data_IF_494760785246
#
_entry.id   IF_494760785246
#
_cell.length_a   1.000
_cell.length_b   1.000
_cell.length_c   1.000
_cell.angle_alpha   90.00
_cell.angle_beta   90.00
_cell.angle_gamma   90.00
#
_symmetry.space_group_name_H-M   'P 1'
#
loop_
_entity.id
_entity.type
_entity.pdbx_description
1 polymer ?
#
# COMPACT_ATOMS: atom_id res chain seq x y z
N UNK A 1 -44.72 25.24 17.99
CA UNK A 1 -44.72 25.64 16.53
C UNK A 1 -43.18 24.78 16.32
N UNK A 2 -43.31 23.46 16.19
CA UNK A 2 -43.49 22.41 15.49
C UNK A 2 -43.16 22.50 13.87
N UNK A 3 -42.33 21.59 13.43
CA UNK A 3 -42.33 20.79 12.57
C UNK A 3 -41.38 19.33 12.59
N UNK A 4 -41.95 18.33 13.06
CA UNK A 4 -41.47 17.27 12.72
C UNK A 4 -41.88 15.99 11.36
N UNK A 5 -40.92 16.90 9.96
CA UNK A 5 -40.79 15.79 9.10
C UNK A 5 -40.54 14.66 9.08
N UNK A 6 -41.97 13.50 9.15
CA UNK A 6 -41.84 12.07 8.93
C UNK A 6 -41.27 11.82 7.85
N UNK A 7 -40.36 11.20 8.17
CA UNK A 7 -40.13 10.06 7.17
C UNK A 7 -40.69 8.88 6.88
N UNK A 8 -41.57 8.69 5.73
CA UNK A 8 -42.11 7.03 5.46
C UNK A 8 -40.77 6.02 4.78
N UNK A 9 -41.36 5.25 5.01
CA UNK A 9 -40.27 3.90 4.51
C UNK A 9 -40.69 3.79 3.51
N UNK A 10 -39.65 3.65 2.70
CA UNK A 10 -39.68 3.36 1.13
C UNK A 10 -39.86 1.94 1.32
N UNK A 11 -40.97 1.22 0.48
CA UNK A 11 -41.41 -0.22 0.62
C UNK A 11 -40.33 -0.67 -0.49
N UNK A 12 -39.68 -1.12 -0.18
CA UNK A 12 -38.73 -1.89 -1.61
C UNK A 12 -39.13 -3.18 -2.41
N UNK A 13 -39.84 -2.76 -3.43
CA UNK A 13 -40.09 -3.83 -3.97
C UNK A 13 -39.25 -5.31 -4.59
N UNK A 14 -39.52 -6.19 -3.41
CA UNK A 14 -38.78 -7.39 -4.54
C UNK A 14 -39.52 -8.09 -5.32
N UNK A 15 -38.77 -7.93 -6.88
CA UNK A 15 -39.22 -8.11 -8.28
C UNK A 15 -38.82 -9.60 -7.75
N UNK A 16 -39.76 -10.49 -7.53
CA UNK A 16 -39.95 -12.33 -7.86
C UNK A 16 -39.84 -12.76 -9.23
N UNK A 17 -38.24 -12.91 -9.46
CA UNK A 17 -37.94 -13.47 -10.87
C UNK A 17 -39.05 -15.00 -10.94
N UNK A 18 -40.59 -14.86 -11.38
CA UNK A 18 -40.92 -16.10 -11.76
C UNK A 18 -40.32 -17.01 -12.68
N UNK A 19 -39.73 -17.79 -11.82
CA UNK A 19 -39.65 -19.53 -12.21
C UNK A 19 -40.33 -20.47 -13.22
N UNK A 20 -39.91 -20.36 -14.46
CA UNK A 20 -41.18 -20.99 -15.53
C UNK A 20 -41.89 -22.19 -15.12
N UNK A 21 -43.04 -22.31 -15.46
CA UNK A 21 -43.80 -23.71 -14.70
C UNK A 21 -43.53 -24.87 -15.67
N UNK A 22 -42.59 -26.07 -15.69
CA UNK A 22 -42.84 -27.03 -16.28
C UNK A 22 -44.40 -27.13 -16.77
N UNK A 23 -45.15 -27.53 -18.39
CA UNK A 23 -45.93 -27.69 -18.96
C UNK A 23 -46.42 -29.28 -18.80
N UNK A 24 -47.92 -29.37 -18.41
CA UNK A 24 -48.31 -30.24 -17.89
C UNK A 24 -48.33 -30.73 -19.47
N UNK A 25 -47.84 -32.10 -19.95
CA UNK A 25 -48.52 -32.51 -20.77
C UNK A 25 -49.74 -33.69 -20.61
N UNK A 26 -50.67 -33.27 -21.52
CA UNK A 26 -52.23 -34.15 -21.34
C UNK A 26 -52.10 -35.67 -21.92
N UNK A 27 -52.63 -36.41 -21.05
CA UNK A 27 -52.53 -37.85 -21.84
C UNK A 27 -53.45 -38.01 -22.73
N UNK A 28 -53.09 -38.10 -24.20
CA UNK A 28 -53.99 -38.44 -25.05
C UNK A 28 -54.64 -39.83 -25.01
N UNK A 29 -55.81 -40.38 -24.93
CA UNK A 29 -56.48 -41.56 -24.38
C UNK A 29 -56.41 -42.24 -26.53
N UNK A 30 -55.75 -43.16 -26.53
CA UNK A 30 -55.80 -44.20 -27.41
C UNK A 30 -56.45 -45.58 -26.89
N UNK A 31 -57.04 -45.35 -28.03
CA UNK A 31 -58.32 -46.74 -27.19
C UNK A 31 -57.42 -47.96 -27.89
N UNK A 32 -58.27 -49.13 -26.87
CA UNK A 32 -57.68 -50.11 -26.46
C UNK A 32 -57.99 -51.38 -27.43
N UNK A 33 -57.18 -52.02 -28.24
CA UNK A 33 -57.74 -53.03 -29.22
C UNK A 33 -56.94 -54.66 -28.43
N UNK A 34 -58.48 -55.34 -28.44
CA UNK A 34 -58.23 -56.04 -27.34
C UNK A 34 -57.63 -57.98 -28.55
N UNK A 35 -56.59 -57.92 -28.35
CA UNK A 35 -55.89 -58.76 -28.87
C UNK A 35 -55.62 -60.02 -27.89
N UNK A 36 -56.15 -61.24 -28.44
CA UNK A 36 -56.11 -62.34 -27.95
C UNK A 36 -55.02 -63.60 -27.99
N UNK A 37 -54.14 -63.04 -26.77
CA UNK A 37 -52.92 -64.07 -26.55
C UNK A 37 -53.53 -65.54 -26.79
N UNK A 38 -52.63 -66.57 -27.02
CA UNK A 38 -52.23 -67.77 -26.32
C UNK A 38 -50.66 -67.91 -27.44
N UNK A 39 -49.60 -67.57 -27.13
CA UNK A 39 -48.02 -67.56 -27.05
C UNK A 39 -46.84 -66.75 -26.50
N UNK A 40 -47.32 -66.38 -25.07
CA UNK A 40 -46.22 -65.37 -24.37
C UNK A 40 -45.23 -65.68 -22.98
N UNK A 41 -44.94 -67.04 -22.41
CA UNK A 41 -44.32 -67.00 -21.41
C UNK A 41 -43.04 -67.51 -22.11
N UNK A 42 -43.02 -67.98 -23.49
CA UNK A 42 -41.17 -68.48 -23.82
C UNK A 42 -40.69 -66.82 -24.37
N UNK A 43 -41.26 -66.31 -24.59
CA UNK A 43 -40.61 -64.61 -25.14
C UNK A 43 -40.37 -63.47 -24.08
N UNK A 44 -41.45 -63.41 -23.10
CA UNK A 44 -40.50 -63.02 -22.13
C UNK A 44 -39.65 -63.04 -21.12
N UNK A 45 -39.08 -64.77 -20.93
CA UNK A 45 -37.46 -64.60 -20.54
C UNK A 45 -36.63 -64.59 -21.07
N UNK A 46 -36.74 -64.42 -22.40
CA UNK A 46 -35.62 -63.97 -23.58
C UNK A 46 -35.40 -62.59 -23.46
N UNK A 47 -36.54 -61.53 -23.21
CA UNK A 47 -36.45 -60.26 -23.41
C UNK A 47 -36.13 -59.40 -21.91
N UNK A 48 -36.42 -60.58 -20.55
CA UNK A 48 -36.04 -60.07 -19.20
C UNK A 48 -34.74 -60.28 -19.38
N UNK A 49 -33.68 -61.24 -19.83
CA UNK A 49 -32.27 -61.63 -19.32
C UNK A 49 -31.06 -60.63 -20.78
N UNK A 50 -32.16 -60.08 -21.81
CA UNK A 50 -31.46 -59.16 -22.16
C UNK A 50 -31.62 -57.34 -21.80
N UNK A 51 -32.45 -57.44 -21.14
CA UNK A 51 -33.00 -55.69 -20.48
C UNK A 51 -31.72 -55.91 -18.56
N UNK A 52 -31.76 -56.95 -18.63
CA UNK A 52 -30.18 -57.44 -17.46
C UNK A 52 -28.87 -57.00 -18.08
N UNK A 53 -28.57 -57.54 -19.56
CA UNK A 53 -27.32 -56.88 -19.88
C UNK A 53 -27.12 -55.59 -20.30
N UNK A 54 -28.41 -55.14 -20.67
CA UNK A 54 -28.26 -53.30 -21.05
C UNK A 54 -28.46 -52.86 -19.85
N UNK A 55 -28.93 -53.23 -18.54
CA UNK A 55 -28.91 -52.31 -17.46
C UNK A 55 -27.29 -52.60 -16.63
N UNK A 56 -26.75 -53.54 -17.09
CA UNK A 56 -25.21 -53.81 -16.13
C UNK A 56 -24.50 -53.01 -16.88
N UNK A 57 -24.38 -52.73 -18.60
CA UNK A 57 -23.75 -52.28 -19.58
C UNK A 57 -24.09 -50.60 -19.00
N UNK A 58 -25.33 -50.23 -18.63
CA UNK A 58 -25.19 -48.75 -18.65
C UNK A 58 -24.95 -48.15 -17.06
N UNK A 59 -25.41 -49.25 -15.90
CA UNK A 59 -24.14 -49.01 -14.73
C UNK A 59 -22.79 -48.54 -14.98
N UNK A 60 -22.11 -49.50 -15.85
CA UNK A 60 -20.38 -49.81 -16.24
C UNK A 60 -20.30 -48.31 -17.21
N UNK A 61 -20.87 -47.78 -17.55
CA UNK A 61 -21.10 -46.31 -18.47
C UNK A 61 -21.48 -45.35 -17.33
N UNK A 62 -21.83 -45.15 -16.70
CA UNK A 62 -22.13 -44.36 -15.33
C UNK A 62 -21.22 -44.34 -14.81
N UNK A 63 -20.51 -45.09 -14.26
CA UNK A 63 -19.63 -45.24 -13.41
C UNK A 63 -17.79 -44.67 -14.37
N UNK A 64 -17.99 -45.30 -15.35
CA UNK A 64 -16.52 -44.35 -15.90
C UNK A 64 -17.20 -42.84 -16.05
N UNK A 65 -18.47 -42.41 -16.91
CA UNK A 65 -18.58 -41.12 -16.87
C UNK A 65 -18.39 -39.89 -15.63
N UNK A 66 -18.62 -40.97 -14.65
CA UNK A 66 -18.44 -40.20 -13.16
C UNK A 66 -17.02 -40.40 -12.72
N UNK A 67 -16.13 -40.92 -12.81
CA UNK A 67 -14.58 -40.73 -12.96
C UNK A 67 -14.12 -39.77 -14.26
N UNK A 68 -14.48 -39.86 -15.34
CA UNK A 68 -14.22 -38.85 -16.04
C UNK A 68 -14.49 -37.32 -15.44
N UNK A 69 -15.89 -37.03 -15.04
CA UNK A 69 -15.60 -35.92 -14.68
C UNK A 69 -15.28 -35.39 -13.46
N UNK A 70 -14.92 -36.42 -12.43
CA UNK A 70 -13.82 -36.15 -11.63
C UNK A 70 -12.55 -35.87 -11.99
N UNK A 71 -11.96 -36.65 -12.22
CA UNK A 71 -10.93 -36.22 -13.47
C UNK A 71 -10.79 -34.77 -13.87
N UNK A 72 -11.63 -34.43 -14.57
CA UNK A 72 -11.52 -33.17 -15.25
C UNK A 72 -12.11 -31.71 -14.55
N UNK A 73 -12.64 -32.09 -13.27
CA UNK A 73 -12.74 -31.18 -12.10
C UNK A 73 -11.42 -31.30 -11.34
N UNK A 74 -11.05 -32.43 -11.38
CA UNK A 74 -9.57 -32.15 -10.69
C UNK A 74 -8.69 -31.44 -11.17
N UNK A 75 -8.44 -31.98 -12.62
CA UNK A 75 -7.38 -31.25 -13.61
C UNK A 75 -8.18 -29.90 -13.73
N UNK A 76 -9.18 -29.18 -13.84
CA UNK A 76 -9.71 -27.75 -13.92
C UNK A 76 -9.40 -26.90 -13.01
N UNK A 77 -9.23 -27.86 -11.51
CA UNK A 77 -8.79 -27.03 -10.10
C UNK A 77 -6.91 -26.93 -10.34
N UNK A 78 -6.44 -27.19 -11.04
CA UNK A 78 -5.10 -27.17 -10.89
C UNK A 78 -5.20 -26.32 -11.76
N UNK A 79 -5.35 -26.54 -13.20
CA UNK A 79 -5.31 -25.44 -14.18
C UNK A 79 -6.09 -23.67 -13.75
N UNK A 80 -6.37 -23.68 -12.72
CA UNK A 80 -7.20 -22.44 -11.89
C UNK A 80 -5.82 -22.06 -10.98
N UNK A 81 -5.54 -22.99 -10.20
CA UNK A 81 -4.25 -23.29 -8.92
C UNK A 81 -2.69 -22.37 -9.74
N UNK A 82 -2.92 -23.15 -10.88
CA UNK A 82 -1.31 -22.74 -11.39
C UNK A 82 -1.29 -20.86 -12.27
N UNK A 83 -2.59 -20.79 -12.42
CA UNK A 83 -3.04 -19.82 -13.06
C UNK A 83 -2.63 -18.59 -12.19
N UNK A 84 -3.42 -18.69 -11.07
CA UNK A 84 -3.02 -17.78 -10.04
C UNK A 84 -1.99 -18.07 -8.92
N UNK A 85 -1.07 -19.08 -9.06
CA UNK A 85 0.44 -19.03 -8.90
C UNK A 85 0.94 -17.98 -9.89
N UNK A 86 1.06 -18.29 -10.85
CA UNK A 86 1.93 -17.58 -11.71
C UNK A 86 1.73 -16.50 -12.04
N UNK A 87 0.22 -15.34 -11.82
CA UNK A 87 0.29 -14.22 -11.70
C UNK A 87 0.41 -13.27 -10.55
N UNK A 88 0.11 -14.61 -9.43
CA UNK A 88 1.16 -13.74 -7.92
C UNK A 88 2.56 -13.91 -7.89
N UNK A 89 3.67 -14.94 -9.06
CA UNK A 89 5.15 -14.93 -9.30
C UNK A 89 5.24 -13.61 -9.53
N UNK A 90 4.64 -13.80 -10.97
CA UNK A 90 4.89 -12.54 -11.97
C UNK A 90 4.83 -11.43 -10.82
N UNK A 91 3.30 -11.01 -10.87
CA UNK A 91 3.04 -9.83 -9.82
C UNK A 91 4.44 -9.37 -8.95
N UNK A 92 4.55 -10.56 -8.28
CA UNK A 92 5.60 -10.42 -6.91
C UNK A 92 6.88 -9.44 -8.02
N UNK A 93 7.23 -9.89 -8.47
CA UNK A 93 8.90 -9.80 -8.98
C UNK A 93 8.87 -8.26 -9.66
N UNK A 94 7.91 -8.17 -10.24
CA UNK A 94 7.48 -6.64 -10.82
C UNK A 94 7.62 -5.60 -9.65
N UNK A 95 6.65 -6.22 -8.56
CA UNK A 95 6.30 -4.82 -7.41
C UNK A 95 7.70 -4.87 -6.37
N UNK A 96 8.25 -6.10 -6.78
CA UNK A 96 9.73 -6.10 -6.12
C UNK A 96 11.07 -5.40 -6.82
N UNK A 97 10.98 -5.00 -8.20
CA UNK A 97 11.66 -4.13 -9.05
C UNK A 97 11.15 -2.64 -8.75
N UNK A 98 9.47 -2.41 -8.75
CA UNK A 98 9.16 -1.29 -8.78
C UNK A 98 9.29 -0.67 -7.28
N UNK A 99 9.49 -1.36 -6.38
CA UNK A 99 9.73 -0.97 -4.96
C UNK A 99 11.17 -1.09 -4.43
N UNK A 100 12.18 -1.24 -4.98
CA UNK A 100 13.36 -1.08 -5.20
C UNK A 100 14.04 -0.03 -5.73
N UNK A 101 13.20 0.59 -6.92
CA UNK A 101 13.50 1.30 -7.89
C UNK A 101 12.95 2.83 -7.20
N UNK A 102 12.13 2.58 -6.45
CA UNK A 102 11.30 3.56 -5.52
C UNK A 102 12.31 4.21 -4.64
N UNK A 103 12.94 2.75 -3.59
CA UNK A 103 13.78 3.02 -2.83
C UNK A 103 15.10 3.43 -3.06
N UNK A 104 15.44 3.15 -4.20
CA UNK A 104 17.14 3.80 -5.15
C UNK A 104 16.94 5.46 -5.15
N UNK A 105 15.47 5.93 -5.53
CA UNK A 105 14.64 7.27 -5.71
C UNK A 105 14.62 7.93 -4.31
N UNK A 106 14.42 7.73 -3.52
CA UNK A 106 14.64 7.92 -2.33
C UNK A 106 15.66 7.93 -1.25
N UNK A 107 16.25 7.33 -1.74
CA UNK A 107 18.32 7.28 -1.31
C UNK A 107 18.78 8.46 -2.40
N UNK A 108 18.41 8.42 -3.49
CA UNK A 108 19.81 9.81 -4.55
C UNK A 108 18.72 10.84 -4.37
N UNK A 109 17.80 11.60 -3.62
CA UNK A 109 17.78 12.76 -2.90
C UNK A 109 18.17 13.23 -2.03
N UNK A 110 18.47 12.67 -0.93
CA UNK A 110 19.34 13.65 0.39
C UNK A 110 21.26 14.08 -0.06
N UNK A 111 21.56 12.61 -1.36
CA UNK A 111 22.94 12.52 -1.99
C UNK A 111 22.49 13.87 -2.79
N UNK A 112 21.83 14.13 -3.48
CA UNK A 112 21.92 15.54 -4.39
C UNK A 112 21.84 16.46 -3.40
N UNK A 113 20.68 16.83 -2.52
CA UNK A 113 20.76 17.47 -1.91
C UNK A 113 22.10 18.10 -0.99
N UNK A 114 23.13 17.04 -0.36
CA UNK A 114 24.23 17.25 0.13
C UNK A 114 25.00 17.68 -1.42
N UNK A 115 25.35 17.07 -2.26
CA UNK A 115 26.27 17.84 -3.57
C UNK A 115 26.11 18.77 -3.46
N UNK A 116 24.68 19.67 -3.71
CA UNK A 116 24.12 20.69 -4.10
C UNK A 116 24.96 22.09 -3.31
N UNK A 117 24.19 21.76 -2.32
CA UNK A 117 24.75 22.86 -0.62
C UNK A 117 26.33 22.51 -0.36
N UNK A 118 27.12 21.62 -1.06
CA UNK A 118 28.59 21.56 -0.78
C UNK A 118 29.13 22.45 -2.10
N UNK A 119 27.89 22.96 -3.06
CA UNK A 119 28.43 23.79 -4.20
C UNK A 119 29.53 22.60 -5.14
N UNK A 120 29.37 21.39 -4.87
CA UNK A 120 30.28 20.56 -5.71
C UNK A 120 29.46 20.46 -7.36
N UNK A 121 28.06 20.86 -7.14
CA UNK A 121 27.53 20.66 -8.50
C UNK A 121 26.81 21.85 -8.63
N UNK A 122 26.69 22.80 -9.86
CA UNK A 122 26.11 24.78 -9.65
C UNK A 122 25.06 24.12 -10.65
N UNK A 123 24.08 22.92 -10.24
CA UNK A 123 22.77 23.37 -10.73
C UNK A 123 21.56 23.70 -10.34
N UNK A 124 20.54 24.33 -10.69
CA UNK A 124 19.50 24.67 -10.17
C UNK A 124 18.41 23.97 -9.25
N UNK A 125 18.02 24.70 -7.90
CA UNK A 125 17.91 23.36 -7.21
C UNK A 125 16.21 22.75 -8.04
N UNK A 126 15.62 23.46 -8.71
CA UNK A 126 14.98 22.20 -9.63
C UNK A 126 15.20 21.16 -10.04
N UNK A 127 16.60 21.49 -10.59
CA UNK A 127 16.91 19.95 -11.20
C UNK A 127 17.65 19.04 -10.01
N UNK A 128 17.82 19.27 -9.07
CA UNK A 128 18.24 18.70 -7.91
C UNK A 128 16.94 18.20 -6.92
N UNK A 129 15.49 18.32 -7.66
CA UNK A 129 14.50 17.63 -7.44
C UNK A 129 14.06 17.03 -8.14
N UNK A 130 14.29 16.67 -9.37
CA UNK A 130 14.43 15.89 -10.20
C UNK A 130 13.71 14.62 -9.74
N UNK A 131 14.56 13.76 -9.11
CA UNK A 131 14.27 12.83 -8.61
C UNK A 131 13.01 12.28 -7.42
N UNK A 132 12.93 13.52 -6.96
CA UNK A 132 11.88 13.47 -6.02
C UNK A 132 10.23 13.74 -6.55
N UNK A 133 10.28 14.81 -8.03
CA UNK A 133 9.29 15.04 -8.86
C UNK A 133 8.97 13.39 -9.69
N UNK A 134 9.82 12.56 -9.97
CA UNK A 134 9.68 11.65 -10.36
C UNK A 134 8.84 10.70 -9.27
N UNK A 135 9.33 10.75 -8.53
CA UNK A 135 8.62 9.63 -7.22
C UNK A 135 6.93 10.10 -7.17
N UNK A 136 6.76 11.41 -6.83
CA UNK A 136 5.73 12.22 -6.71
C UNK A 136 4.72 11.78 -8.45
N UNK A 137 4.97 12.05 -9.75
CA UNK A 137 4.73 11.53 -10.72
C UNK A 137 4.37 10.12 -10.46
N UNK A 138 4.85 9.72 -10.28
CA UNK A 138 4.80 7.72 -10.18
C UNK A 138 3.42 7.48 -9.21
N UNK A 139 3.22 8.41 -7.84
CA UNK A 139 2.15 8.33 -6.55
C UNK A 139 1.33 9.01 -7.20
N UNK A 140 1.35 10.04 -7.57
CA UNK A 140 0.09 11.00 -8.68
C UNK A 140 -0.54 9.73 -9.77
N UNK A 141 0.40 9.52 -10.53
CA UNK A 141 -0.16 8.70 -11.23
C UNK A 141 -0.92 7.27 -11.03
N UNK A 142 -0.58 6.68 -10.26
CA UNK A 142 -1.55 5.18 -9.19
C UNK A 142 -2.56 6.08 -8.47
N UNK A 143 -2.71 7.16 -7.83
CA UNK A 143 -3.92 8.06 -7.45
C UNK A 143 -4.56 8.40 -8.18
N UNK A 144 -4.07 9.03 -9.50
CA UNK A 144 -5.33 8.82 -10.79
C UNK A 144 -5.68 8.00 -11.31
N UNK A 145 -5.09 6.71 -11.40
CA UNK A 145 -5.38 5.25 -12.48
C UNK A 145 -6.62 4.81 -11.47
N UNK A 146 -6.80 5.19 -9.98
CA UNK A 146 -7.46 4.89 -8.23
C UNK A 146 -8.48 5.42 -9.03
N UNK A 147 -8.65 6.29 -9.29
CA UNK A 147 -9.94 7.15 -9.39
C UNK A 147 -10.79 6.49 -10.77
N UNK A 148 -10.33 6.07 -11.17
CA UNK A 148 -11.68 4.94 -12.58
C UNK A 148 -11.77 4.27 -12.14
N UNK A 149 -11.07 3.48 -11.24
CA UNK A 149 -11.75 2.24 -10.28
C UNK A 149 -12.72 2.07 -9.28
N UNK A 150 -13.90 1.58 -9.28
CA UNK A 150 -14.87 1.82 -8.00
C UNK A 150 -14.89 0.76 -7.39
N UNK A 151 -13.67 1.03 -6.09
CA UNK A 151 -13.22 -0.09 -5.13
C UNK A 151 -14.37 -0.09 -4.48
N UNK A 152 -14.81 -1.54 -3.75
CA UNK A 152 -15.86 -2.15 -2.92
C UNK A 152 -15.78 -1.17 -1.63
N UNK A 153 -14.20 -1.25 -1.08
CA UNK A 153 -13.76 -0.69 0.49
C UNK A 153 -13.97 0.94 0.27
N UNK A 154 -14.70 1.90 -0.94
CA UNK A 154 -14.91 3.16 -1.02
C UNK A 154 -16.18 3.26 -0.79
N UNK A 155 -17.05 2.21 -0.71
CA UNK A 155 -17.99 2.18 -0.19
C UNK A 155 -19.26 2.67 1.27
N UNK A 156 -18.06 2.41 1.66
CA UNK A 156 -18.03 2.82 3.34
C UNK A 156 -17.94 4.29 3.68
N UNK A 157 -17.43 5.33 2.78
CA UNK A 157 -17.50 6.15 2.55
C UNK A 157 -18.71 6.99 2.28
N UNK A 158 -19.47 7.20 2.98
CA UNK A 158 -20.71 8.73 2.50
C UNK A 158 -20.35 9.33 1.25
N UNK A 159 -19.29 9.54 1.05
CA UNK A 159 -19.84 10.33 -0.43
C UNK A 159 -17.84 10.38 -0.75
N UNK A 160 -16.90 8.74 -1.87
CA UNK A 160 -16.07 8.63 -2.31
C UNK A 160 -15.92 9.47 -3.46
N UNK A 161 -16.57 10.59 -4.21
CA UNK A 161 -15.79 11.86 -4.89
C UNK A 161 -15.14 12.59 -3.98
N UNK A 162 -15.55 12.98 -3.12
CA UNK A 162 -14.94 14.20 -2.14
C UNK A 162 -13.62 13.67 -1.05
N UNK A 163 -13.64 12.55 -0.77
CA UNK A 163 -12.44 11.91 -0.56
C UNK A 163 -11.44 11.75 -1.49
N UNK A 164 -11.83 11.49 -2.84
CA UNK A 164 -10.65 11.42 -4.07
C UNK A 164 -10.31 12.78 -4.46
N UNK A 165 -11.45 13.88 -4.11
CA UNK A 165 -10.95 15.39 -4.57
C UNK A 165 -9.80 15.95 -3.46
N UNK A 166 -10.10 15.78 -2.28
CA UNK A 166 -9.65 15.67 -1.07
C UNK A 166 -8.20 15.01 -1.31
N UNK A 167 -7.87 13.57 -1.56
CA UNK A 167 -7.19 13.48 -1.64
C UNK A 167 -6.01 14.28 -2.78
N UNK A 168 -6.23 14.56 -3.94
CA UNK A 168 -5.83 15.00 -4.85
C UNK A 168 -5.89 16.61 -4.64
N UNK A 169 -6.28 17.12 -3.96
CA UNK A 169 -6.40 18.26 -3.02
C UNK A 169 -4.33 18.67 -2.46
N UNK A 170 -4.32 17.52 -1.71
CA UNK A 170 -3.41 17.09 -0.57
C UNK A 170 -2.11 16.76 -1.33
N UNK A 171 -2.52 16.45 -2.84
CA UNK A 171 -1.03 16.22 -3.59
C UNK A 171 -0.58 17.40 -4.38
N UNK A 172 -1.80 18.28 -4.83
CA UNK A 172 -1.50 19.61 -5.04
C UNK A 172 -1.35 20.86 -4.00
N UNK A 173 -1.18 20.63 -2.82
CA UNK A 173 -0.46 21.56 -1.81
C UNK A 173 0.99 20.92 -1.26
N UNK A 174 1.19 19.62 -1.79
CA UNK A 174 2.93 19.21 -1.51
C UNK A 174 3.18 19.15 -2.69
N UNK A 175 2.65 19.06 -4.07
CA UNK A 175 3.52 19.52 -5.06
C UNK A 175 4.03 21.26 -5.05
N UNK A 176 2.98 21.99 -4.95
CA UNK A 176 3.23 23.69 -4.59
C UNK A 176 4.24 23.78 -3.29
N UNK A 177 4.53 23.07 -2.39
CA UNK A 177 5.24 22.88 -1.49
C UNK A 177 6.92 23.12 -2.10
N UNK A 178 6.91 21.83 -2.93
CA UNK A 178 8.30 21.64 -3.38
C UNK A 178 8.74 22.55 -3.98
N UNK A 179 8.09 23.24 -5.29
CA UNK A 179 8.58 24.12 -6.16
C UNK A 179 8.48 25.59 -5.21
N UNK A 180 7.70 26.07 -4.44
CA UNK A 180 8.26 27.27 -3.13
C UNK A 180 9.85 26.94 -2.51
N UNK A 181 9.73 25.45 -2.26
CA UNK A 181 11.22 25.30 -1.74
C UNK A 181 12.07 25.26 -2.80
N UNK A 182 12.16 24.96 -3.89
CA UNK A 182 13.31 24.65 -4.77
C UNK A 182 13.52 26.64 -4.98
N UNK A 183 12.23 27.53 -5.22
CA UNK A 183 12.48 29.20 -5.91
C UNK A 183 13.25 29.34 -4.31
N UNK A 184 12.71 29.45 -3.57
CA UNK A 184 13.37 29.94 -2.17
C UNK A 184 15.27 29.27 -2.10
N UNK A 185 15.40 28.05 -2.04
CA UNK A 185 17.01 27.81 -2.09
C UNK A 185 17.31 28.10 -3.19
N UNK A 186 16.47 28.60 -4.45
CA UNK A 186 17.41 29.08 -5.79
C UNK A 186 17.86 30.74 -5.18
N UNK A 187 17.12 31.23 -4.37
CA UNK A 187 17.63 32.64 -4.29
C UNK A 187 16.07 33.82 -5.05
N UNK A 188 15.14 32.97 -5.55
CA UNK A 188 14.14 33.77 -6.77
C UNK A 188 13.45 34.10 -5.89
N UNK A 189 13.27 33.83 -4.84
CA UNK A 189 11.93 34.22 -3.38
C UNK A 189 12.79 34.50 -2.26
N UNK A 190 12.54 36.14 -2.24
CA UNK A 190 13.04 36.64 -0.63
C UNK A 190 11.90 36.07 0.82
N UNK A 191 10.94 35.83 0.62
CA UNK A 191 10.21 35.67 1.59
C UNK A 191 10.66 34.31 2.97
N UNK A 192 10.19 34.93 3.92
CA UNK A 192 10.30 33.96 5.25
C UNK A 192 10.10 32.92 4.86
N UNK A 193 10.74 31.54 5.11
CA UNK A 193 10.80 30.26 5.18
C UNK A 193 9.62 29.64 5.27
N UNK A 194 9.05 29.93 6.72
CA UNK A 194 7.87 29.76 7.14
C UNK A 194 6.31 29.89 6.38
N UNK A 195 7.25 31.27 5.62
CA UNK A 195 5.65 31.73 4.71
C UNK A 195 5.77 30.87 3.63
N UNK A 196 6.91 30.28 3.10
CA UNK A 196 6.81 29.32 1.64
C UNK A 196 6.34 27.88 2.23
N UNK A 197 6.01 27.72 3.51
CA UNK A 197 5.96 26.36 3.91
C UNK A 197 4.37 26.40 3.84
N UNK A 198 3.55 27.75 3.83
CA UNK A 198 2.27 27.66 4.19
C UNK A 198 1.51 26.49 3.63
N UNK A 199 1.59 26.78 2.44
CA UNK A 199 0.58 25.80 1.20
C UNK A 199 0.61 23.85 2.38
N UNK A 200 2.08 23.91 3.07
CA UNK A 200 1.98 22.73 3.68
C UNK A 200 1.35 22.76 5.03
N UNK A 201 1.95 23.84 5.70
CA UNK A 201 1.03 23.89 6.89
C UNK A 201 -0.77 24.31 6.84
N UNK A 202 -0.98 24.63 5.48
CA UNK A 202 -2.30 23.86 5.42
C UNK A 202 -2.71 22.35 4.74
N UNK A 203 -1.92 21.70 4.21
CA UNK A 203 -2.23 20.26 4.06
C UNK A 203 -2.11 19.52 5.34
N UNK A 204 -1.06 20.06 6.16
CA UNK A 204 -0.76 18.94 7.65
C UNK A 204 -2.14 19.87 8.83
N UNK A 205 -3.18 20.92 8.86
CA UNK A 205 -3.86 20.75 8.91
C UNK A 205 -5.45 20.41 9.10
N UNK A 206 -4.83 20.10 7.39
CA UNK A 206 -6.33 18.86 6.83
C UNK A 206 -6.03 17.27 7.70
N UNK A 207 -4.44 17.13 7.48
CA UNK A 207 -4.70 16.32 8.47
C UNK A 207 -4.84 15.44 9.50
N UNK A 208 -4.77 16.61 10.05
CA UNK A 208 -5.54 16.80 11.27
C UNK A 208 -6.73 17.03 11.70
N UNK A 209 -7.63 17.64 10.69
CA UNK A 209 -8.77 17.79 10.49
C UNK A 209 -9.09 16.37 10.31
N UNK A 210 -8.83 15.39 9.30
CA UNK A 210 -9.15 14.32 8.89
C UNK A 210 -8.89 13.11 9.83
N UNK A 211 -7.97 13.35 10.74
CA UNK A 211 -8.11 12.30 11.96
C UNK A 211 -8.94 12.86 12.67
N UNK A 212 -9.14 14.00 13.43
CA UNK A 212 -10.14 14.78 14.67
C UNK A 212 -11.74 13.85 13.99
N UNK A 213 -11.81 13.81 12.40
CA UNK A 213 -12.83 13.60 11.98
C UNK A 213 -13.46 11.99 11.67
N UNK A 214 -11.92 11.47 12.24
CA UNK A 214 -12.03 10.11 12.00
C UNK A 214 -12.46 9.30 13.32
N UNK A 215 -11.61 9.91 14.42
CA UNK A 215 -12.61 9.59 16.17
C UNK A 215 -13.69 10.16 16.54
N UNK A 216 -14.19 11.77 15.45
CA UNK A 216 -15.37 11.69 15.82
C UNK A 216 -16.53 10.96 15.55
N UNK A 217 -16.19 10.66 14.25
CA UNK A 217 -17.26 9.85 13.56
C UNK A 217 -16.94 8.31 14.42
N UNK A 218 -16.28 7.73 15.20
CA UNK A 218 -16.60 6.41 15.60
C UNK A 218 -15.70 5.24 14.84
N UNK A 219 -15.03 5.83 13.66
CA UNK A 219 -14.67 4.93 12.48
C UNK A 219 -13.31 4.25 12.74
N UNK A 220 -13.43 2.79 12.60
CA UNK A 220 -12.61 2.30 13.84
C UNK A 220 -11.41 2.09 12.95
N UNK A 221 -11.12 3.19 12.13
CA UNK A 221 -9.58 3.62 12.12
C UNK A 221 -8.62 3.65 13.50
N UNK A 222 -7.34 3.04 13.72
CA UNK A 222 -6.70 4.22 14.24
C UNK A 222 -6.06 5.29 13.92
N UNK A 223 -6.78 6.13 13.71
CA UNK A 223 -6.45 7.40 13.72
C UNK A 223 -5.92 8.32 14.91
N UNK A 224 -4.69 8.06 14.52
CA UNK A 224 -3.76 8.58 15.66
C UNK A 224 -3.26 9.84 15.17
N UNK A 225 -4.19 11.02 16.01
CA UNK A 225 -3.72 12.32 16.07
C UNK A 225 -1.73 12.37 16.03
N UNK A 226 -1.48 11.80 16.80
CA UNK A 226 0.05 12.23 16.81
C UNK A 226 1.06 12.53 15.84
N UNK A 227 0.98 11.56 15.09
CA UNK A 227 1.97 11.79 13.54
C UNK A 227 1.87 13.50 12.87
N UNK A 228 0.64 13.72 12.28
CA UNK A 228 0.25 15.17 11.42
C UNK A 228 1.21 16.27 13.09
N UNK A 229 0.92 16.42 14.35
CA UNK A 229 1.10 17.30 15.52
C UNK A 229 2.64 16.79 15.17
N UNK A 230 3.61 15.71 15.17
CA UNK A 230 4.92 15.98 15.16
C UNK A 230 5.32 16.50 13.91
N UNK A 231 5.00 16.14 12.98
CA UNK A 231 5.31 16.71 11.57
C UNK A 231 5.20 18.22 11.34
N UNK A 232 3.79 19.00 11.54
CA UNK A 232 3.67 20.08 12.06
C UNK A 232 4.84 21.14 13.18
N UNK A 233 4.58 20.32 14.05
CA UNK A 233 6.02 20.82 15.03
C UNK A 233 7.21 21.05 14.44
N UNK A 234 7.90 19.82 13.88
CA UNK A 234 8.87 19.56 13.16
C UNK A 234 9.44 20.66 11.64
N UNK A 235 7.84 20.79 11.00
CA UNK A 235 8.23 21.67 9.68
C UNK A 235 8.39 23.04 10.40
N UNK A 236 7.74 23.61 11.35
CA UNK A 236 7.47 24.70 11.73
C UNK A 236 9.13 25.13 12.66
N UNK A 237 9.31 24.22 13.77
CA UNK A 237 11.05 24.35 13.94
C UNK A 237 12.07 24.57 12.87
N UNK A 238 12.09 23.68 12.23
CA UNK A 238 12.92 24.03 10.79
C UNK A 238 12.81 25.58 10.08
N UNK A 239 11.69 25.69 9.89
CA UNK A 239 11.30 26.86 9.54
C UNK A 239 11.72 28.17 9.97
N UNK A 240 11.66 27.95 11.46
CA UNK A 240 11.92 29.10 12.69
C UNK A 240 13.59 29.21 12.47
N UNK A 241 14.40 28.07 12.38
CA UNK A 241 15.75 28.07 12.82
C UNK A 241 16.07 28.21 11.24
N UNK A 242 15.80 28.19 10.09
CA UNK A 242 16.24 28.56 8.63
C UNK A 242 16.72 30.40 8.84
N UNK A 243 14.93 30.74 9.68
CA UNK A 243 15.09 32.18 9.29
C UNK A 243 15.52 32.98 10.77
N UNK A 244 16.93 31.70 11.64
CA UNK A 244 17.13 32.88 12.48
C UNK A 244 16.89 32.74 14.13
N UNK A 245 15.64 32.78 13.87
CA UNK A 245 14.42 33.01 14.86
C UNK A 245 14.39 32.36 16.04
N UNK A 246 15.20 30.90 16.25
CA UNK A 246 15.32 30.12 17.23
C UNK A 246 16.71 30.63 18.17
N UNK A 247 17.29 31.41 17.93
CA UNK A 247 19.00 32.12 18.20
C UNK A 247 19.90 30.82 18.05
N UNK A 248 21.08 29.94 18.90
CA UNK A 248 21.84 29.29 18.92
C UNK A 248 21.31 28.01 19.19
N UNK A 249 20.11 27.53 19.12
CA UNK A 249 19.61 26.25 19.25
C UNK A 249 20.27 25.39 18.12
N UNK A 250 20.63 23.96 18.36
CA UNK A 250 20.96 22.91 18.07
C UNK A 250 20.14 22.35 17.06
N UNK A 251 20.87 21.94 15.92
CA UNK A 251 19.93 21.15 14.87
C UNK A 251 19.44 19.96 15.46
N UNK A 252 19.52 19.06 16.25
CA UNK A 252 19.34 18.07 17.06
C UNK A 252 18.36 18.39 18.06
N UNK A 253 17.87 19.57 18.32
CA UNK A 253 16.77 19.85 19.40
C UNK A 253 15.44 20.15 18.20
N UNK A 254 15.95 21.01 17.20
CA UNK A 254 14.96 21.23 15.82
C UNK A 254 14.56 20.18 15.44
N UNK A 255 15.40 18.56 15.22
CA UNK A 255 14.97 17.38 14.92
C UNK A 255 14.32 16.54 15.95
N UNK A 256 13.76 17.21 16.94
CA UNK A 256 13.71 16.75 18.21
C UNK A 256 12.33 15.30 18.00
N UNK A 257 11.01 16.12 17.17
CA UNK A 257 9.96 15.35 16.95
C UNK A 257 10.37 14.89 16.17
N UNK A 258 11.27 14.47 15.41
CA UNK A 258 11.42 13.52 14.29
C UNK A 258 12.15 12.25 14.67
N UNK A 259 12.85 12.52 15.77
CA UNK A 259 13.61 11.48 16.22
C UNK A 259 12.41 10.63 17.56
N UNK A 260 11.39 11.36 18.10
CA UNK A 260 10.51 10.87 18.59
C UNK A 260 9.68 10.02 17.90
N UNK A 261 9.43 10.43 17.19
CA UNK A 261 8.61 9.65 15.80
C UNK A 261 8.95 8.39 15.30
N UNK A 262 10.62 7.97 15.10
CA UNK A 262 11.35 7.34 14.93
C UNK A 262 11.47 6.24 16.25
N UNK A 263 11.82 6.99 17.22
CA UNK A 263 11.86 6.27 18.30
C UNK A 263 10.21 5.57 19.02
N UNK A 264 9.01 5.98 18.51
CA UNK A 264 8.26 5.27 18.59
C UNK A 264 7.73 4.15 17.66
N UNK A 265 7.83 4.89 17.14
CA UNK A 265 8.18 3.71 15.32
C UNK A 265 8.86 2.42 15.71
N UNK A 266 9.98 2.33 16.22
CA UNK A 266 11.06 1.37 16.70
C UNK A 266 10.40 0.25 17.69
N UNK A 267 9.74 1.61 18.57
CA UNK A 267 8.93 0.68 20.04
C UNK A 267 8.01 0.01 19.82
N UNK A 268 7.02 0.51 18.68
CA UNK A 268 6.10 -0.08 18.32
C UNK A 268 6.27 -1.51 17.52
N UNK A 269 7.48 -1.61 16.36
CA UNK A 269 7.98 -2.67 15.88
C UNK A 269 8.42 -3.82 16.72
N UNK A 270 9.40 -3.30 18.11
CA UNK A 270 9.64 -4.18 18.87
C UNK A 270 8.36 -4.61 19.89
N UNK A 271 7.67 -4.03 20.09
CA UNK A 271 6.66 -4.50 20.63
C UNK A 271 5.74 -5.84 20.39
N UNK A 272 5.31 -4.87 18.79
CA UNK A 272 4.74 -6.00 17.48
C UNK A 272 5.26 -7.61 17.83
N UNK A 273 6.78 -7.45 17.82
CA UNK A 273 7.72 -8.55 17.43
C UNK A 273 7.63 -9.58 19.03
N UNK A 274 8.25 -8.93 19.69
CA UNK A 274 7.60 -9.42 21.20
C UNK A 274 6.25 -10.04 21.64
N UNK A 275 5.05 -9.09 21.37
CA UNK A 275 3.79 -9.75 21.58
C UNK A 275 3.70 -11.13 20.64
N UNK A 276 4.00 -11.02 19.38
CA UNK A 276 4.33 -12.36 18.54
C UNK A 276 4.83 -13.35 19.04
N UNK A 277 6.36 -13.06 19.43
CA UNK A 277 6.95 -13.97 20.38
C UNK A 277 6.41 -14.32 21.38
N UNK A 278 5.31 -13.55 21.95
CA UNK A 278 5.06 -14.00 23.34
C UNK A 278 3.31 -14.99 23.30
N UNK A 279 3.00 -14.14 22.33
CA UNK A 279 1.47 -14.78 22.09
C UNK A 279 1.21 -16.06 21.32
N UNK A 280 2.07 -16.20 19.96
CA UNK A 280 1.97 -17.11 18.91
C UNK A 280 2.29 -18.64 20.43
N UNK A 281 2.79 -18.96 20.76
CA UNK A 281 2.82 -19.93 21.60
C UNK A 281 1.73 -20.25 22.44
N UNK A 282 1.03 -19.42 22.66
CA UNK A 282 -0.35 -19.71 23.47
C UNK A 282 -1.30 -20.06 22.10
N UNK A 283 -1.48 -19.93 20.90
CA UNK A 283 -1.48 -21.03 19.91
C UNK A 283 -1.11 -21.97 19.29
N UNK A 284 -0.39 -22.52 19.92
CA UNK A 284 0.53 -23.88 19.58
C UNK A 284 -0.55 -25.32 19.35
N UNK A 285 -1.59 -25.29 20.13
CA UNK A 285 -2.69 -25.98 19.88
C UNK A 285 -3.71 -26.18 18.30
N UNK A 286 -3.47 -24.65 17.73
CA UNK A 286 -4.20 -24.43 16.24
C UNK A 286 -2.72 -24.16 15.40
N UNK A 287 -2.34 -25.65 14.89
CA UNK A 287 -1.48 -25.82 14.07
C UNK A 287 -0.90 -24.84 12.55
N UNK A 288 -2.56 -24.59 12.12
CA UNK A 288 -2.71 -23.77 10.79
C UNK A 288 -2.36 -22.40 10.93
N UNK A 289 -3.13 -21.88 12.57
CA UNK A 289 -2.32 -20.56 12.89
C UNK A 289 -0.86 -20.14 13.29
N UNK A 290 -0.97 -20.73 13.86
CA UNK A 290 0.74 -21.22 13.86
C UNK A 290 1.89 -21.20 13.21
N UNK A 291 1.50 -21.73 11.76
CA UNK A 291 2.09 -21.90 11.04
C UNK A 291 2.36 -20.82 10.12
N UNK A 292 0.89 -20.34 9.84
CA UNK A 292 0.81 -19.02 9.02
C UNK A 292 1.62 -17.67 10.11
N UNK A 293 0.97 -17.78 11.24
CA UNK A 293 1.78 -16.16 12.23
C UNK A 293 3.85 -16.51 12.08
N UNK A 294 4.00 -17.29 12.34
CA UNK A 294 5.76 -17.94 12.44
C UNK A 294 6.42 -17.65 10.87
N UNK A 295 5.80 -18.19 9.78
CA UNK A 295 6.15 -17.36 8.64
C UNK A 295 5.99 -15.32 8.28
N UNK A 296 5.23 -14.73 8.75
CA UNK A 296 4.82 -13.86 8.53
C UNK A 296 6.17 -13.10 9.56
N UNK A 297 6.60 -13.59 10.70
CA UNK A 297 7.28 -12.35 11.99
C UNK A 297 8.82 -12.96 11.52
N UNK A 298 9.36 -13.72 10.96
CA UNK A 298 10.71 -14.30 11.99
C UNK A 298 11.35 -13.12 10.60
N UNK A 299 11.31 -13.62 9.38
CA UNK A 299 12.37 -13.07 8.24
C UNK A 299 12.10 -11.68 7.98
N UNK A 300 10.61 -11.33 7.49
CA UNK A 300 10.67 -9.28 7.53
C UNK A 300 11.33 -8.92 8.73
N UNK A 301 11.19 -9.07 9.77
CA UNK A 301 11.52 -8.07 10.99
C UNK A 301 13.03 -7.69 10.84
N UNK A 302 14.09 -8.71 10.54
CA UNK A 302 15.31 -8.01 10.65
C UNK A 302 15.25 -7.53 9.06
N UNK A 303 14.92 -7.71 8.38
CA UNK A 303 15.20 -6.49 6.76
C UNK A 303 13.95 -5.72 6.79
N UNK A 304 13.07 -5.71 7.58
CA UNK A 304 11.97 -4.26 7.93
C UNK A 304 13.30 -3.51 9.07
N UNK A 305 13.60 -3.99 9.93
CA UNK A 305 14.99 -2.68 10.68
C UNK A 305 16.16 -2.27 10.30
N UNK A 306 16.54 -3.03 9.17
CA UNK A 306 17.84 -2.89 8.20
C UNK A 306 17.56 -1.44 7.20
N UNK A 307 15.74 -1.88 6.70
CA UNK A 307 15.39 -0.70 5.72
C UNK A 307 15.03 0.73 6.34
N UNK A 308 14.70 0.30 7.60
CA UNK A 308 14.31 1.59 8.64
C UNK A 308 15.85 1.73 8.80
N UNK A 309 16.68 1.60 9.24
CA UNK A 309 18.09 1.63 9.55
C UNK A 309 18.70 2.67 8.07
N UNK A 310 18.50 1.88 6.61
CA UNK A 310 18.62 2.76 5.67
C UNK A 310 18.25 3.97 5.76
N UNK A 311 16.97 4.08 5.51
CA UNK A 311 16.04 5.18 5.53
C UNK A 311 16.38 6.44 6.64
N UNK A 312 17.00 6.14 7.61
CA UNK A 312 17.26 7.04 8.82
C UNK A 312 19.05 7.42 8.48
N UNK A 313 18.95 6.81 8.00
CA UNK A 313 20.87 7.13 7.33
C UNK A 313 21.16 8.18 7.06
N UNK A 314 20.48 9.32 5.98
CA UNK A 314 20.31 10.18 5.49
C UNK A 314 19.78 11.54 6.31
N UNK A 315 18.82 11.68 7.57
CA UNK A 315 18.51 12.18 8.36
C UNK A 315 19.47 12.41 9.54
N UNK A 316 20.22 11.54 10.07
CA UNK A 316 21.49 11.42 10.73
C UNK A 316 22.36 12.24 10.28
N UNK A 317 22.66 11.74 9.11
CA UNK A 317 23.63 12.39 8.47
C UNK A 317 23.77 14.28 8.20
N UNK A 318 22.28 14.22 7.82
CA UNK A 318 21.68 15.70 7.89
C UNK A 318 22.24 16.35 8.81
N UNK A 319 21.26 15.92 9.99
CA UNK A 319 21.22 16.52 11.67
C UNK A 319 22.53 17.16 11.37
N UNK A 320 23.62 16.09 11.77
CA UNK A 320 25.53 16.06 11.68
C UNK A 320 26.02 17.33 10.81
N UNK A 321 25.61 17.25 9.67
CA UNK A 321 26.15 17.82 8.72
C UNK A 321 25.85 19.30 9.14
N UNK A 322 24.59 20.01 9.42
CA UNK A 322 23.89 21.25 9.47
C UNK A 322 24.44 21.90 10.60
N UNK A 323 24.88 20.80 11.78
CA UNK A 323 25.33 21.25 13.24
C UNK A 323 27.17 21.55 12.59
N UNK A 324 27.45 20.93 12.49
CA UNK A 324 28.86 21.21 12.51
C UNK A 324 29.91 21.38 11.13
N UNK A 325 28.90 21.88 10.25
CA UNK A 325 28.96 22.94 9.11
C UNK A 325 30.87 22.04 8.21
N UNK A 326 31.10 20.70 8.50
CA UNK A 326 32.05 20.03 8.47
C UNK A 326 32.02 18.69 8.08
N UNK A 327 31.55 18.20 7.17
CA UNK A 327 31.77 17.03 6.27
C UNK A 327 32.81 15.93 5.81
N UNK A 328 33.94 16.75 5.75
CA UNK A 328 35.07 15.79 5.27
C UNK A 328 35.23 14.41 5.41
N UNK A 329 34.40 14.08 7.00
CA UNK A 329 34.65 12.50 7.91
C UNK A 329 34.41 11.56 6.81
N UNK A 330 32.87 11.60 6.56
CA UNK A 330 32.24 10.49 6.26
C UNK A 330 32.45 9.65 5.36
N UNK A 331 32.59 10.48 4.28
CA UNK A 331 33.25 10.50 2.49
C UNK A 331 34.70 9.39 2.87
N UNK A 332 35.43 10.13 3.35
CA UNK A 332 36.78 9.65 4.43
C UNK A 332 36.99 8.03 4.40
N UNK A 333 35.78 8.08 5.84
CA UNK A 333 35.43 6.54 6.18
C UNK A 333 35.20 5.62 5.52
N UNK A 334 33.81 5.66 4.19
CA UNK A 334 33.33 5.07 3.00
C UNK A 334 34.73 5.06 2.55
N UNK A 335 35.38 5.52 2.24
CA UNK A 335 36.69 6.04 1.08
C UNK A 335 38.02 5.03 1.55
N UNK A 336 38.20 5.15 2.72
CA UNK A 336 39.06 4.64 3.53
C UNK A 336 38.73 2.92 3.45
N UNK A 337 37.49 2.77 3.52
CA UNK A 337 37.13 1.35 3.43
C UNK A 337 37.46 0.40 1.69
N UNK A 338 37.46 1.56 0.54
CA UNK A 338 38.44 1.17 -0.51
C UNK A 338 39.77 1.14 -0.94
N UNK A 339 40.25 0.09 -1.14
CA UNK A 339 41.70 -0.09 -1.61
C UNK A 339 42.54 0.95 -2.05
N UNK A 340 42.97 1.91 -1.40
CA UNK A 340 43.91 3.07 -2.27
C UNK A 340 44.52 2.94 -3.39
N UNK A 341 44.02 3.55 -3.96
CA UNK A 341 44.76 4.32 -5.32
C UNK A 341 44.16 5.48 -6.01
N UNK A 342 43.95 6.28 -5.04
CA UNK A 342 43.86 7.82 -5.33
C UNK A 342 44.38 8.61 -4.56
N UNK A 343 45.53 8.86 -4.30
CA UNK A 343 46.04 10.15 -3.61
C UNK A 343 47.26 10.99 -4.64
N UNK A 344 46.26 11.36 -5.56
CA UNK A 344 47.46 12.64 -6.08
C UNK A 344 46.13 14.05 -6.66
N UNK A 345 45.44 14.76 -5.78
CA UNK A 345 45.39 15.81 -6.67
C UNK A 345 44.92 16.48 -5.06
N UNK A 346 45.67 17.47 -4.71
CA UNK A 346 45.38 18.61 -3.67
C UNK A 346 44.75 19.51 -4.22
N UNK A 347 43.33 20.03 -3.18
CA UNK A 347 42.38 20.86 -3.32
C UNK A 347 42.37 21.81 -2.17
N UNK A 348 42.79 23.00 -2.03
CA UNK A 348 42.93 23.53 -0.88
C UNK A 348 41.49 24.24 -0.85
N UNK A 349 40.56 23.78 -0.18
CA UNK A 349 39.11 24.94 0.27
C UNK A 349 39.47 25.98 0.97
N UNK A 350 39.71 27.53 0.25
CA UNK A 350 39.17 28.60 1.29
C UNK A 350 38.06 28.87 1.09
N UNK A 351 37.19 28.64 1.77
CA UNK A 351 35.80 29.60 2.30
C UNK A 351 35.83 30.61 3.50
N UNK A 352 36.31 31.59 3.45
CA UNK A 352 36.16 32.60 4.12
C UNK A 352 34.61 33.61 4.05
N UNK A 353 34.13 32.93 5.49
CA UNK A 353 33.09 33.35 6.02
C UNK A 353 32.44 35.05 5.63
N UNK A 354 31.95 35.32 4.97
CA UNK A 354 31.55 36.48 4.04
C UNK A 354 30.40 37.09 5.86
N UNK A 355 31.28 37.63 5.99
CA UNK A 355 30.73 38.75 7.35
C UNK A 355 29.60 39.79 6.39
N UNK A 356 28.38 40.12 7.04
CA UNK A 356 27.51 41.02 6.09
C UNK A 356 27.78 42.25 7.17
N UNK A 357 28.36 44.08 6.54
CA UNK A 357 28.15 44.95 7.04
C UNK A 357 26.72 45.12 6.84
#
# INVERSE_FOLDING_TARGET
MADNTEKTPVKEETAVVAVPEPAKEEPQATAVEIVTEPEVDSLKEADETDNRKLTKQQSSINEEVAALMAALRANRTFAEEQEENGAQLFGGGLAMIATGLVLALFLIIPIFWCLRVDNQVSWNWAVVFIPMWIVDVVVYCGLFCSIGVVDEASLQHSNPRLYKLFSFLKAVLLLVTQVFIAQKLNGDIDWSVVRVLVPYFVLDGLNILDAVYGIVTKRNGHASLEQPVFRFVQVLLIGLQIDGKLGEASWWVVFTPLWVMIGLGVASILVSAAMTRFVVPLFANNPVLFATLQKATSKYFVFLLLVIAALLSPYFVLAARVENGSFSVVLHSFAALCPRRWTRCGWHCRFCLGHPK
#
